data_IF_697117257724
#
_entry.id   IF_697117257724
#
_cell.length_a   1.000
_cell.length_b   1.000
_cell.length_c   1.000
_cell.angle_alpha   90.00
_cell.angle_beta   90.00
_cell.angle_gamma   90.00
#
_symmetry.space_group_name_H-M   'P 1'
#
loop_
_entity.id
_entity.type
_entity.pdbx_description
1 polymer ?
#
# COMPACT_ATOMS: atom_id res chain seq x y z
N UNK A 1 -2.93 -42.41 -3.13
CA UNK A 1 -2.89 -41.61 -1.92
C UNK A 1 -4.54 -42.05 -1.02
N UNK A 2 -4.27 -42.41 0.25
CA UNK A 2 -5.66 -41.74 0.43
C UNK A 2 -5.98 -40.52 0.88
N UNK A 3 -7.69 -40.13 1.48
CA UNK A 3 -7.96 -38.75 1.51
C UNK A 3 -7.73 -37.65 2.56
N UNK A 4 -6.39 -38.52 4.02
CA UNK A 4 -6.03 -37.22 4.30
C UNK A 4 -4.75 -37.28 3.47
N UNK A 5 -4.06 -38.01 2.96
CA UNK A 5 -2.61 -37.37 2.04
C UNK A 5 -3.69 -36.65 1.25
N UNK A 6 -4.56 -36.49 0.17
CA UNK A 6 -4.76 -35.64 -0.57
C UNK A 6 -4.97 -34.52 -0.15
N UNK A 7 -5.74 -34.45 1.49
CA UNK A 7 -6.28 -33.46 2.15
C UNK A 7 -4.70 -32.52 2.18
N UNK A 8 -3.82 -33.08 2.79
CA UNK A 8 -2.63 -32.57 2.85
C UNK A 8 -1.50 -31.66 1.75
N UNK A 9 -1.84 -32.22 0.41
CA UNK A 9 -1.61 -31.51 -0.92
C UNK A 9 -2.52 -30.66 -1.50
N UNK A 10 -3.74 -30.60 -0.74
CA UNK A 10 -4.61 -30.15 -1.86
C UNK A 10 -4.45 -28.73 -1.86
N UNK A 11 -4.16 -27.59 -1.15
CA UNK A 11 -3.36 -26.56 -1.97
C UNK A 11 -2.24 -25.86 -2.18
N UNK A 12 -1.69 -27.15 -1.92
CA UNK A 12 -0.30 -26.72 -2.70
C UNK A 12 -0.92 -26.98 -4.55
N UNK A 13 -1.76 -28.43 -4.73
CA UNK A 13 -2.22 -28.65 -5.90
C UNK A 13 -2.85 -27.38 -6.66
N UNK A 14 -3.95 -26.58 -6.45
CA UNK A 14 -4.72 -25.79 -6.46
C UNK A 14 -3.58 -24.42 -6.39
N UNK A 15 -2.15 -24.07 -5.84
CA UNK A 15 -1.75 -22.89 -5.90
C UNK A 15 -0.18 -22.93 -6.38
N UNK A 16 0.44 -23.82 -6.29
CA UNK A 16 1.69 -24.27 -6.82
C UNK A 16 1.58 -24.27 -8.69
N UNK A 17 1.75 -23.92 -9.35
CA UNK A 17 1.58 -23.82 -10.92
C UNK A 17 2.32 -25.01 -11.34
N UNK A 18 3.49 -25.22 -12.01
CA UNK A 18 4.09 -26.50 -12.51
C UNK A 18 3.88 -27.85 -11.75
N UNK A 19 3.40 -29.15 -12.51
CA UNK A 19 3.37 -29.59 -11.78
C UNK A 19 5.00 -31.02 -12.16
N UNK A 20 5.04 -31.90 -11.51
CA UNK A 20 6.41 -32.48 -11.78
C UNK A 20 6.52 -32.97 -12.99
N UNK A 21 5.32 -33.00 -14.00
CA UNK A 21 5.77 -33.94 -15.35
C UNK A 21 6.23 -32.48 -16.26
N UNK A 22 5.32 -30.94 -15.94
CA UNK A 22 5.56 -29.82 -16.52
C UNK A 22 6.68 -29.41 -16.19
N UNK A 23 7.19 -29.55 -15.14
CA UNK A 23 8.92 -29.00 -14.71
C UNK A 23 9.60 -29.48 -15.74
N UNK A 24 9.68 -30.84 -15.69
CA UNK A 24 10.38 -31.41 -16.77
C UNK A 24 10.14 -31.24 -18.07
N UNK A 25 9.23 -30.92 -18.76
CA UNK A 25 9.21 -31.03 -20.22
C UNK A 25 9.27 -28.68 -20.19
N UNK A 26 9.66 -28.10 -18.86
CA UNK A 26 9.81 -26.57 -19.10
C UNK A 26 11.80 -26.99 -18.81
N UNK A 27 11.87 -27.71 -17.96
CA UNK A 27 13.60 -27.41 -17.96
C UNK A 27 14.21 -27.91 -19.02
N UNK A 28 13.55 -29.29 -20.28
CA UNK A 28 13.85 -29.49 -21.30
C UNK A 28 14.24 -28.19 -22.83
N UNK A 29 12.82 -27.81 -22.44
CA UNK A 29 12.49 -26.12 -23.21
C UNK A 29 13.68 -25.27 -22.84
N UNK A 30 14.71 -25.47 -21.64
CA UNK A 30 15.21 -24.14 -21.40
C UNK A 30 16.36 -24.74 -21.58
N UNK A 31 16.68 -26.13 -21.68
CA UNK A 31 17.88 -26.75 -22.01
C UNK A 31 19.07 -27.16 -20.60
N UNK A 32 18.22 -27.37 -19.66
CA UNK A 32 18.86 -27.85 -18.27
C UNK A 32 18.52 -29.09 -17.94
N UNK A 33 19.13 -29.95 -17.53
CA UNK A 33 18.98 -31.19 -16.78
C UNK A 33 18.20 -31.05 -15.57
N UNK A 34 18.19 -30.09 -14.82
CA UNK A 34 17.27 -30.34 -13.29
C UNK A 34 16.97 -28.74 -12.63
N UNK A 35 16.30 -28.63 -12.03
CA UNK A 35 15.97 -27.42 -10.85
C UNK A 35 17.41 -26.75 -10.45
N UNK A 36 18.54 -27.54 -10.04
CA UNK A 36 19.11 -27.19 -8.92
C UNK A 36 20.19 -26.55 -10.44
N UNK A 37 20.62 -27.19 -11.20
CA UNK A 37 21.13 -26.42 -12.63
C UNK A 37 20.76 -25.09 -12.79
N UNK A 38 19.29 -25.39 -13.01
CA UNK A 38 18.59 -23.64 -13.26
C UNK A 38 19.10 -22.60 -12.18
N UNK A 39 18.74 -23.02 -11.26
CA UNK A 39 19.19 -22.24 -10.05
C UNK A 39 20.62 -21.63 -9.71
N UNK A 40 21.42 -22.82 -9.50
CA UNK A 40 22.98 -22.39 -9.59
C UNK A 40 23.73 -21.12 -11.09
N UNK A 41 22.48 -21.35 -12.16
CA UNK A 41 23.18 -20.26 -13.22
C UNK A 41 22.30 -19.05 -12.96
N UNK A 42 21.34 -19.24 -12.40
CA UNK A 42 20.44 -17.87 -12.29
C UNK A 42 20.56 -17.31 -11.50
N UNK A 43 21.08 -17.97 -10.05
CA UNK A 43 21.67 -17.15 -8.85
C UNK A 43 22.71 -16.94 -8.58
N UNK A 44 23.35 -15.94 -8.30
CA UNK A 44 25.09 -15.57 -8.40
C UNK A 44 25.16 -15.84 -6.65
N UNK A 45 26.24 -16.97 -6.89
CA UNK A 45 27.22 -17.62 -5.52
C UNK A 45 27.43 -17.04 -4.27
N UNK A 46 26.94 -15.41 -4.25
CA UNK A 46 27.37 -14.41 -3.03
C UNK A 46 25.92 -14.42 -2.51
N UNK A 47 24.59 -14.57 -3.28
CA UNK A 47 23.56 -14.46 -2.51
C UNK A 47 22.87 -16.16 -2.26
N UNK A 48 23.18 -16.81 -2.67
CA UNK A 48 22.60 -18.47 -2.93
C UNK A 48 22.54 -19.06 -1.34
N UNK A 49 21.48 -19.29 -1.30
CA UNK A 49 21.14 -20.42 0.09
C UNK A 49 21.19 -21.34 -0.03
N UNK A 50 22.82 -22.03 0.34
CA UNK A 50 22.61 -23.56 0.81
C UNK A 50 21.92 -24.40 1.61
N UNK A 51 21.08 -23.33 2.29
CA UNK A 51 20.05 -24.55 4.14
C UNK A 51 18.93 -24.39 3.29
N UNK A 52 17.78 -25.80 3.68
CA UNK A 52 16.54 -25.96 3.79
C UNK A 52 16.06 -24.65 4.45
N UNK A 53 15.30 -24.25 4.07
CA UNK A 53 14.18 -23.70 5.25
C UNK A 53 13.69 -24.25 6.48
N UNK A 54 13.94 -23.41 7.45
CA UNK A 54 13.27 -24.12 8.96
C UNK A 54 11.69 -23.76 8.77
N UNK A 55 10.88 -24.57 8.26
CA UNK A 55 9.51 -24.34 7.62
C UNK A 55 8.70 -25.27 9.19
N UNK A 56 7.61 -25.19 9.28
CA UNK A 56 6.54 -25.89 9.98
C UNK A 56 6.46 -27.23 9.32
N UNK A 57 5.82 -28.23 9.42
CA UNK A 57 4.94 -29.17 8.80
C UNK A 57 3.97 -28.71 8.09
N UNK A 58 3.61 -28.95 6.96
CA UNK A 58 2.24 -28.84 5.92
C UNK A 58 1.26 -29.18 7.01
N UNK A 59 0.16 -28.06 7.06
CA UNK A 59 -1.29 -28.38 7.67
C UNK A 59 -2.35 -28.51 6.48
N UNK A 60 -3.13 -28.98 6.85
CA UNK A 60 -4.25 -28.76 5.92
C UNK A 60 -5.45 -27.52 6.05
N UNK A 61 -6.32 -27.21 5.45
CA UNK A 61 -6.95 -25.80 5.94
C UNK A 61 -7.84 -25.63 6.95
N UNK A 62 -8.31 -26.26 7.62
CA UNK A 62 -8.40 -26.86 8.72
C UNK A 62 -7.63 -26.54 9.81
N UNK A 63 -6.68 -26.77 9.94
CA UNK A 63 -5.59 -27.01 10.92
C UNK A 63 -5.07 -25.47 10.75
N UNK A 64 -5.03 -25.01 9.67
CA UNK A 64 -4.50 -23.82 9.40
C UNK A 64 -5.62 -22.19 10.11
N UNK A 65 -6.33 -22.64 9.60
CA UNK A 65 -7.73 -21.61 9.91
C UNK A 65 -7.78 -21.88 11.74
N UNK A 66 -7.91 -22.92 12.18
CA UNK A 66 -7.77 -23.53 14.06
C UNK A 66 -6.90 -22.79 14.15
N UNK A 67 -5.38 -22.65 14.02
CA UNK A 67 -4.62 -22.47 14.51
C UNK A 67 -4.27 -20.67 14.68
N UNK A 68 -4.97 -20.47 13.29
CA UNK A 68 -5.00 -18.72 13.04
C UNK A 68 -6.11 -18.12 13.82
N UNK A 69 -7.30 -18.89 14.02
CA UNK A 69 -8.33 -18.14 15.45
C UNK A 69 -7.47 -18.20 16.73
N UNK A 70 -7.02 -19.20 17.06
CA UNK A 70 -6.01 -19.50 17.88
C UNK A 70 -5.19 -18.15 18.24
N UNK A 71 -4.46 -17.68 17.76
CA UNK A 71 -3.44 -16.99 17.43
C UNK A 71 -4.53 -15.32 17.46
N UNK A 72 -4.99 -15.31 16.49
CA UNK A 72 -6.20 -14.02 16.85
C UNK A 72 -6.65 -13.89 17.86
N UNK A 73 -7.12 -15.02 18.41
CA UNK A 73 -7.61 -14.78 20.06
C UNK A 73 -6.83 -14.51 21.15
N UNK A 74 -5.61 -14.16 20.57
CA UNK A 74 -4.58 -13.71 21.49
C UNK A 74 -4.87 -12.33 21.78
N UNK A 75 -5.25 -11.58 20.45
CA UNK A 75 -5.56 -10.01 20.89
C UNK A 75 -6.55 -9.76 21.72
N UNK A 76 -6.07 -8.92 22.33
CA UNK A 76 -7.45 -7.92 23.51
C UNK A 76 -8.03 -6.78 23.04
N UNK A 77 -9.50 -7.12 23.00
CA UNK A 77 -9.75 -5.95 22.04
C UNK A 77 -10.41 -4.47 23.48
N UNK A 78 -10.02 -3.42 23.32
CA UNK A 78 -10.16 -2.47 24.67
C UNK A 78 -10.35 -1.23 23.68
N UNK A 79 -11.30 0.00 24.52
CA UNK A 79 -11.92 0.88 23.84
C UNK A 79 -10.33 1.82 23.59
N UNK A 80 -10.04 1.95 22.60
CA UNK A 80 -9.24 3.00 21.91
C UNK A 80 -9.57 4.34 22.45
N UNK A 81 -8.58 4.97 23.24
CA UNK A 81 -8.96 6.76 23.53
C UNK A 81 -7.78 7.52 22.83
N UNK A 82 -6.67 6.55 22.39
CA UNK A 82 -5.94 7.28 21.74
C UNK A 82 -6.26 8.64 20.82
N UNK A 83 -6.51 8.68 19.99
CA UNK A 83 -7.29 9.75 18.94
C UNK A 83 -6.33 9.64 18.00
N UNK A 84 -5.68 11.00 17.99
CA UNK A 84 -4.44 11.64 17.23
C UNK A 84 -5.12 11.76 15.94
N UNK A 85 -6.65 12.03 15.82
CA UNK A 85 -7.26 12.61 14.46
C UNK A 85 -7.69 11.31 14.19
N UNK A 86 -7.91 10.32 14.40
CA UNK A 86 -8.62 9.19 14.33
C UNK A 86 -9.62 8.59 14.98
N UNK A 87 -10.27 7.73 14.38
CA UNK A 87 -11.53 7.12 15.06
C UNK A 87 -12.31 5.90 14.47
N UNK A 88 -12.50 5.43 15.46
CA UNK A 88 -13.55 3.99 14.89
C UNK A 88 -14.31 4.67 14.38
N UNK A 89 -15.00 3.66 13.44
CA UNK A 89 -15.95 3.55 12.26
C UNK A 89 -17.04 3.10 12.91
N UNK A 90 -18.18 2.77 11.98
CA UNK A 90 -18.94 1.56 12.18
C UNK A 90 -19.55 1.33 10.45
N UNK A 91 -19.28 0.53 10.03
CA UNK A 91 -19.20 0.14 9.47
C UNK A 91 -20.68 -0.89 8.67
N UNK A 92 -21.57 -0.17 7.97
CA UNK A 92 -22.78 -0.70 7.67
C UNK A 92 -22.73 -2.42 6.93
N UNK A 93 -23.51 -3.25 7.47
CA UNK A 93 -23.46 -4.53 7.02
C UNK A 93 -23.45 -4.71 5.73
N UNK A 94 -24.27 -4.15 4.99
CA UNK A 94 -24.67 -4.19 3.47
C UNK A 94 -23.18 -3.65 2.94
N UNK A 95 -22.44 -2.77 3.25
CA UNK A 95 -20.96 -2.52 2.61
C UNK A 95 -20.45 -3.32 3.16
N UNK A 96 -19.93 -3.99 4.59
CA UNK A 96 -18.85 -5.15 4.91
C UNK A 96 -19.50 -6.39 3.61
N UNK A 97 -20.66 -6.52 3.84
CA UNK A 97 -20.78 -8.01 2.45
C UNK A 97 -20.54 -7.70 1.23
N UNK A 98 -21.37 -6.62 0.79
CA UNK A 98 -21.14 -6.61 -0.71
C UNK A 98 -19.83 -5.91 -0.84
N UNK A 99 -19.06 -5.23 -0.76
CA UNK A 99 -17.65 -4.65 -0.78
C UNK A 99 -16.87 -5.19 -0.05
N UNK A 100 -16.41 -5.14 1.14
CA UNK A 100 -15.51 -5.77 2.14
C UNK A 100 -15.14 -7.30 1.98
N UNK A 101 -16.30 -8.46 1.68
CA UNK A 101 -16.57 -9.47 2.00
C UNK A 101 -16.58 -10.13 0.12
N UNK A 102 -16.44 -9.34 -0.71
CA UNK A 102 -16.61 -9.69 -2.29
C UNK A 102 -15.25 -9.59 -2.63
N UNK A 103 -14.70 -11.10 -3.50
CA UNK A 103 -12.95 -11.03 -4.15
C UNK A 103 -13.27 -10.20 -5.20
N UNK A 104 -14.17 -9.71 -5.40
CA UNK A 104 -13.99 -8.62 -6.78
C UNK A 104 -13.65 -7.62 -6.66
N UNK A 105 -14.01 -7.09 -5.48
CA UNK A 105 -13.19 -5.72 -4.44
C UNK A 105 -11.82 -6.00 -3.68
N UNK A 106 -11.72 -6.77 -3.17
CA UNK A 106 -10.55 -7.18 -2.08
C UNK A 106 -9.60 -7.85 -3.23
N UNK A 107 -9.48 -7.37 -4.58
CA UNK A 107 -7.75 -7.66 -4.72
C UNK A 107 -6.95 -6.86 -4.76
N UNK A 108 -5.26 -7.09 -4.56
CA UNK A 108 -4.52 -6.05 -4.16
C UNK A 108 -4.06 -5.71 -5.52
N UNK A 109 -4.94 -5.98 -6.98
CA UNK A 109 -4.53 -5.53 -8.22
C UNK A 109 -4.71 -3.99 -8.24
N UNK A 110 -3.23 -3.33 -9.07
CA UNK A 110 -3.59 -1.54 -8.95
C UNK A 110 -3.78 -1.29 -10.46
N UNK A 111 -4.95 -0.29 -10.54
CA UNK A 111 -5.99 -0.51 -12.13
C UNK A 111 -4.77 0.90 -12.75
N UNK A 112 -3.77 -0.28 -13.47
CA UNK A 112 -3.18 0.50 -14.43
C UNK A 112 -3.38 0.63 -15.97
N UNK A 113 -3.55 -0.66 -15.85
CA UNK A 113 -4.34 -1.27 -17.17
C UNK A 113 -6.09 -0.85 -17.26
N UNK A 114 -6.52 -0.09 -18.12
CA UNK A 114 -7.77 0.66 -18.15
C UNK A 114 -8.89 -0.43 -18.61
N UNK A 115 -8.66 -1.76 -19.67
CA UNK A 115 -8.84 -2.49 -20.53
C UNK A 115 -9.22 -3.62 -19.37
N UNK A 116 -8.65 -3.70 -18.31
CA UNK A 116 -8.76 -5.00 -17.11
C UNK A 116 -9.50 -4.21 -16.19
N UNK A 117 -9.39 -3.27 -15.84
CA UNK A 117 -9.85 -2.29 -14.87
C UNK A 117 -10.96 -1.23 -14.99
N UNK A 118 -11.54 -1.50 -15.54
CA UNK A 118 -12.88 -0.28 -16.37
C UNK A 118 -13.74 -0.26 -15.05
N UNK A 119 -14.19 -0.82 -13.93
CA UNK A 119 -15.22 -0.98 -13.13
C UNK A 119 -14.46 -0.38 -12.12
N UNK A 120 -12.99 -0.32 -11.84
CA UNK A 120 -12.32 0.66 -10.56
C UNK A 120 -12.29 1.51 -11.28
N UNK A 121 -11.73 2.28 -12.23
CA UNK A 121 -11.17 3.20 -12.57
C UNK A 121 -12.44 4.28 -12.82
N UNK A 122 -14.16 3.27 -13.39
CA UNK A 122 -14.97 4.31 -12.97
C UNK A 122 -15.57 4.81 -11.55
N UNK A 123 -15.05 3.95 -10.54
CA UNK A 123 -15.24 4.14 -8.99
C UNK A 123 -14.21 5.08 -8.55
N UNK A 124 -13.11 5.26 -8.99
CA UNK A 124 -12.23 5.92 -8.64
C UNK A 124 -12.37 7.51 -9.39
N UNK A 125 -13.05 7.79 -10.31
CA UNK A 125 -13.83 8.68 -10.70
C UNK A 125 -14.95 9.46 -10.17
N UNK A 126 -15.78 8.05 -9.63
CA UNK A 126 -16.60 8.98 -9.00
C UNK A 126 -16.42 9.17 -7.44
N UNK A 127 -15.44 8.97 -6.53
CA UNK A 127 -14.47 9.10 -5.73
C UNK A 127 -14.39 10.70 -5.78
N UNK A 128 -13.76 10.84 -6.98
CA UNK A 128 -12.68 12.14 -7.15
C UNK A 128 -13.80 13.06 -7.14
N UNK A 129 -15.07 12.83 -8.08
CA UNK A 129 -16.36 14.06 -8.42
C UNK A 129 -16.61 13.92 -7.12
N UNK A 130 -17.19 13.11 -6.19
CA UNK A 130 -17.69 13.27 -5.52
C UNK A 130 -16.73 14.56 -3.91
N UNK A 131 -15.50 13.77 -3.99
CA UNK A 131 -14.52 14.91 -3.26
C UNK A 131 -14.66 16.14 -3.94
N UNK A 132 -14.43 16.65 -5.26
CA UNK A 132 -14.86 17.64 -5.42
C UNK A 132 -16.17 18.30 -5.22
N UNK A 133 -17.03 17.72 -5.29
CA UNK A 133 -18.43 18.19 -4.92
C UNK A 133 -18.64 18.71 -3.37
N UNK A 134 -17.65 17.80 -2.67
CA UNK A 134 -18.21 18.44 -1.31
C UNK A 134 -17.42 19.39 -0.48
N UNK A 135 -16.00 19.43 -1.32
CA UNK A 135 -15.01 20.01 -1.44
C UNK A 135 -15.15 21.84 -1.83
N UNK A 136 -15.20 22.03 -2.83
CA UNK A 136 -16.01 22.93 -4.18
C UNK A 136 -14.27 23.18 -4.57
N UNK A 137 -13.13 22.48 -4.59
CA UNK A 137 -12.45 22.51 -5.23
C UNK A 137 -12.68 21.82 -6.38
N UNK A 138 -11.98 21.91 -7.69
CA UNK A 138 -11.72 21.91 -9.18
C UNK A 138 -11.41 20.39 -9.41
N UNK A 139 -10.45 20.16 -8.76
CA UNK A 139 -9.65 18.53 -9.16
C UNK A 139 -9.36 18.05 -7.33
N UNK A 140 -9.21 17.09 -7.73
CA UNK A 140 -9.02 15.69 -6.54
C UNK A 140 -8.30 14.65 -7.46
N UNK A 141 -7.56 13.74 -6.62
CA UNK A 141 -6.76 12.81 -7.28
C UNK A 141 -7.46 11.64 -6.33
N UNK A 142 -6.99 10.43 -6.66
CA UNK A 142 -7.50 9.03 -5.90
C UNK A 142 -6.42 8.10 -5.73
N UNK A 143 -6.49 7.07 -5.31
CA UNK A 143 -5.71 5.99 -4.88
C UNK A 143 -4.35 6.20 -4.71
N UNK A 144 -3.73 7.01 -3.66
CA UNK A 144 -2.62 7.63 -2.91
C UNK A 144 -2.62 6.20 -1.52
N UNK A 145 -1.20 6.13 -1.56
CA UNK A 145 -1.03 5.19 -0.17
C UNK A 145 -1.86 5.22 1.00
N UNK A 146 -1.37 6.69 1.16
CA UNK A 146 -2.30 7.20 2.77
C UNK A 146 -2.46 8.91 2.71
N UNK A 147 -2.96 9.96 3.63
CA UNK A 147 -3.06 10.98 3.30
C UNK A 147 -1.77 11.52 3.82
N UNK A 148 -0.91 11.22 4.74
CA UNK A 148 0.29 12.12 4.54
C UNK A 148 0.99 11.78 3.75
N UNK A 149 1.09 10.41 2.81
CA UNK A 149 1.77 10.42 1.49
C UNK A 149 1.27 11.00 0.53
N UNK A 150 -0.16 11.12 0.22
CA UNK A 150 -0.48 12.19 -0.65
C UNK A 150 -0.18 13.83 -0.51
N UNK A 151 -0.14 13.88 1.15
CA UNK A 151 0.59 15.45 1.08
C UNK A 151 1.86 15.78 1.22
N UNK A 152 2.71 14.96 0.96
CA UNK A 152 4.43 14.42 0.94
C UNK A 152 4.32 14.75 -0.79
N UNK A 153 3.96 13.97 -1.22
CA UNK A 153 3.85 13.75 -2.96
C UNK A 153 3.01 15.09 -3.38
N UNK A 154 2.45 15.70 -2.53
CA UNK A 154 1.97 17.20 -2.96
C UNK A 154 2.51 18.30 -3.11
N UNK A 155 3.34 18.38 -1.89
CA UNK A 155 4.79 18.99 -1.71
C UNK A 155 6.01 19.02 -2.74
N UNK A 156 6.05 17.74 -2.39
CA UNK A 156 7.01 17.73 -3.62
C UNK A 156 6.88 17.90 -5.28
N UNK A 157 5.19 17.72 -6.12
CA UNK A 157 4.80 18.02 -6.80
C UNK A 157 4.96 19.44 -6.86
N UNK A 158 4.75 20.22 -6.30
CA UNK A 158 4.35 21.76 -6.03
C UNK A 158 6.23 22.38 -6.09
N UNK A 159 6.75 21.55 -5.62
CA UNK A 159 8.20 22.04 -5.39
C UNK A 159 8.64 21.88 -6.74
N UNK A 160 8.55 20.80 -7.15
CA UNK A 160 9.01 20.81 -8.64
C UNK A 160 8.14 21.39 -10.05
N UNK A 161 7.28 21.54 -9.51
CA UNK A 161 6.34 22.73 -10.53
C UNK A 161 7.16 24.42 -10.27
N UNK A 162 7.37 24.73 -8.96
CA UNK A 162 7.42 26.39 -8.93
C UNK A 162 8.98 26.36 -9.22
N UNK A 163 10.03 25.74 -9.02
CA UNK A 163 11.45 25.20 -9.35
C UNK A 163 11.71 24.50 -10.92
N UNK A 164 10.70 24.83 -11.96
CA UNK A 164 11.17 24.44 -13.24
C UNK A 164 11.50 26.08 -13.86
N UNK A 165 13.05 26.28 -13.45
CA UNK A 165 13.88 27.50 -14.29
C UNK A 165 14.62 28.56 -13.25
N UNK A 166 13.89 28.96 -12.21
CA UNK A 166 14.99 29.40 -11.24
C UNK A 166 14.94 28.60 -9.80
N UNK A 167 16.05 28.47 -9.49
CA UNK A 167 16.22 28.11 -8.12
C UNK A 167 15.99 28.63 -7.30
N UNK A 168 14.71 28.25 -6.02
CA UNK A 168 14.22 29.04 -5.37
C UNK A 168 15.66 28.78 -3.99
N UNK A 169 16.15 29.92 -3.75
CA UNK A 169 17.14 29.53 -2.79
C UNK A 169 16.14 29.84 -1.40
N UNK A 170 16.78 28.40 -0.66
CA UNK A 170 15.72 28.28 0.64
C UNK A 170 14.06 28.25 0.49
N UNK A 171 13.78 27.12 -0.46
CA UNK A 171 11.76 26.78 -0.40
C UNK A 171 11.78 26.64 0.64
N UNK A 172 10.63 27.52 0.98
CA UNK A 172 9.52 27.23 2.02
C UNK A 172 8.18 26.18 1.90
N UNK A 173 7.88 25.46 2.40
CA UNK A 173 6.56 24.66 2.87
C UNK A 173 5.78 25.42 4.11
N UNK A 174 4.49 25.49 3.90
CA UNK A 174 3.67 26.45 5.40
C UNK A 174 3.20 24.68 5.31
N UNK A 175 2.79 24.38 6.44
CA UNK A 175 2.09 23.60 7.31
C UNK A 175 1.29 24.03 8.29
N UNK A 176 0.32 23.79 8.30
CA UNK A 176 -0.69 24.65 9.89
C UNK A 176 -0.30 23.27 10.90
N UNK A 177 -0.16 24.30 11.98
CA UNK A 177 0.28 23.47 12.91
C UNK A 177 -0.93 22.56 13.61
N UNK A 178 -1.77 22.40 13.25
CA UNK A 178 -2.96 21.26 13.38
C UNK A 178 -2.57 20.21 13.02
N UNK A 179 -2.49 20.27 11.40
CA UNK A 179 -1.84 19.07 10.78
C UNK A 179 -1.38 18.28 11.68
N UNK A 180 -2.31 16.48 11.60
CA UNK A 180 -1.98 15.14 12.13
C UNK A 180 0.20 15.16 12.37
N UNK A 181 0.01 14.81 13.91
CA UNK A 181 1.38 14.55 13.96
C UNK A 181 2.56 13.48 12.65
N UNK A 182 1.90 12.35 12.44
CA UNK A 182 1.66 11.46 11.40
C UNK A 182 2.13 11.91 10.17
N UNK A 183 1.35 12.87 9.84
CA UNK A 183 1.67 13.59 8.33
C UNK A 183 2.59 14.92 8.33
N UNK A 184 3.16 15.06 9.66
CA UNK A 184 4.31 16.14 10.00
C UNK A 184 5.74 15.48 9.73
N UNK A 185 5.71 14.27 10.40
CA UNK A 185 7.24 13.33 10.73
C UNK A 185 7.35 12.61 8.77
N UNK A 186 6.09 12.59 8.05
CA UNK A 186 6.19 12.43 6.37
C UNK A 186 6.51 13.36 5.79
N UNK A 187 6.03 14.48 6.08
CA UNK A 187 6.53 15.82 5.48
C UNK A 187 8.12 16.18 6.01
N UNK A 188 8.57 15.90 6.37
CA UNK A 188 9.59 16.03 7.68
C UNK A 188 11.02 15.04 6.85
N UNK A 189 10.51 13.96 6.79
CA UNK A 189 11.30 12.58 5.95
C UNK A 189 11.54 13.34 4.33
N UNK A 190 10.12 13.45 3.78
CA UNK A 190 10.48 13.66 2.37
C UNK A 190 11.12 14.93 1.92
N UNK A 191 11.02 16.30 2.89
CA UNK A 191 11.37 17.32 2.65
C UNK A 191 12.47 17.40 2.73
N UNK A 192 13.48 16.64 4.07
CA UNK A 192 14.86 16.51 4.22
C UNK A 192 16.00 16.36 3.12
N UNK A 193 15.74 15.68 2.35
CA UNK A 193 16.38 15.37 1.15
C UNK A 193 16.64 15.97 0.35
N UNK A 194 15.56 16.61 -0.36
CA UNK A 194 15.73 17.69 -1.18
C UNK A 194 15.30 19.30 -0.67
N UNK A 195 16.02 19.58 0.50
CA UNK A 195 16.13 20.63 1.18
C UNK A 195 14.98 21.53 1.56
N UNK A 196 13.82 21.23 1.25
CA UNK A 196 12.54 21.54 1.68
C UNK A 196 12.66 22.49 3.03
N UNK A 197 12.16 23.52 3.33
CA UNK A 197 12.28 24.21 4.83
C UNK A 197 10.75 23.77 4.87
N UNK A 198 10.05 23.13 5.95
CA UNK A 198 8.82 22.99 6.79
C UNK A 198 8.95 24.07 7.53
N UNK A 199 7.61 24.96 7.60
CA UNK A 199 7.25 26.42 8.35
C UNK A 199 5.89 25.72 9.37
N UNK A 200 6.12 25.78 10.25
CA UNK A 200 4.53 25.20 11.10
C UNK A 200 4.16 26.84 11.67
N UNK A 201 2.76 26.75 11.67
CA UNK A 201 2.27 28.01 11.84
C UNK A 201 0.80 28.01 11.86
N UNK A 202 0.00 29.10 12.62
CA UNK A 202 -1.52 29.05 12.07
C UNK A 202 -1.88 29.82 11.07
N UNK A 203 -2.91 28.45 9.84
CA UNK A 203 -3.07 29.27 8.84
C UNK A 203 -3.81 30.53 8.75
N UNK A 204 -4.31 30.75 9.83
CA UNK A 204 -5.30 32.62 10.25
C UNK A 204 -4.02 33.52 10.23
N UNK A 205 -3.21 33.03 10.61
CA UNK A 205 -2.28 34.40 11.06
C UNK A 205 -1.41 33.98 9.86
N UNK A 206 -0.73 33.37 9.31
CA UNK A 206 0.33 33.33 8.27
C UNK A 206 0.83 33.97 7.23
N UNK A 207 1.87 34.90 7.61
CA UNK A 207 2.59 35.94 6.17
C UNK A 207 3.33 34.82 5.23
N UNK A 208 2.45 34.74 3.96
CA UNK A 208 3.38 33.81 3.43
C UNK A 208 4.35 34.67 2.05
N UNK A 209 5.55 34.50 1.98
CA UNK A 209 6.11 35.49 0.88
C UNK A 209 6.82 34.86 -0.12
N UNK A 210 6.88 35.40 -1.01
CA UNK A 210 7.68 34.62 -2.38
C UNK A 210 8.36 33.22 -2.26
N UNK A 211 8.86 33.23 -1.41
CA UNK A 211 9.87 32.00 -0.91
C UNK A 211 9.13 30.48 -0.57
N UNK A 212 7.40 31.19 -0.03
CA UNK A 212 7.09 29.83 -0.58
C UNK A 212 6.49 28.86 -1.71
N UNK A 213 6.92 28.19 -1.94
CA UNK A 213 6.21 27.61 -3.14
C UNK A 213 4.78 26.62 -2.93
N UNK A 214 4.07 26.20 -1.75
CA UNK A 214 2.91 25.71 -1.36
C UNK A 214 2.89 26.19 0.09
N UNK A 215 1.23 25.10 0.34
CA UNK A 215 1.00 25.17 1.72
C UNK A 215 -0.04 24.30 2.01
N UNK A 216 0.29 23.68 3.23
CA UNK A 216 -0.91 22.40 3.66
C UNK A 216 -1.60 22.84 4.48
N UNK A 217 -3.00 22.83 4.46
CA UNK A 217 -3.67 22.68 5.73
C UNK A 217 -4.89 21.70 5.87
N UNK A 218 -4.67 21.17 6.88
CA UNK A 218 -5.64 19.52 7.10
C UNK A 218 -7.41 19.94 7.74
N UNK A 219 -8.32 19.62 6.96
CA UNK A 219 -9.88 19.47 7.47
C UNK A 219 -10.10 17.93 7.68
N UNK A 220 -11.26 17.43 8.66
CA UNK A 220 -10.70 18.31 9.72
C UNK A 220 -9.65 17.95 10.37
N UNK A 221 -9.41 18.99 11.75
CA UNK A 221 -8.10 18.65 12.53
C UNK A 221 -8.81 18.32 13.90
#
# INVERSE_FOLDING_TARGET
MNLFEQQQYEFAGRHIGPNQQETVEMLETIGVENLDILIDKTIPEAIRLHKELKLPKAQTEFEYLSELKKLAAKNKIYNNYIGQGYYNTITPSVILRNVFENPGWYTQYTPYQAEISQGRLESLLNFQTMVCDLTGLELSNASLLDEATAAAEAMAMLFHHKNKGDEIASPKFFVDTNTFAQTKDVLETRASPINIQLVYGDYKTAELDETYFGALIQYPN
#
